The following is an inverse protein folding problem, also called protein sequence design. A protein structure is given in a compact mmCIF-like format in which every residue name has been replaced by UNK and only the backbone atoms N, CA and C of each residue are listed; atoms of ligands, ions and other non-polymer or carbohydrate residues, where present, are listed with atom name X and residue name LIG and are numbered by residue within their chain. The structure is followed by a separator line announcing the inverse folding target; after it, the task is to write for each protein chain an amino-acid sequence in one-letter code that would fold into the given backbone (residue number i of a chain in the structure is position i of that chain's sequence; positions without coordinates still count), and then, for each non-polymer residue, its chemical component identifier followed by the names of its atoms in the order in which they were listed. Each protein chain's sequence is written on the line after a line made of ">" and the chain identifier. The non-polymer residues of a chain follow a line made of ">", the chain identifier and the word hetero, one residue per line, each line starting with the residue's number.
data_IF_971782094449
#
_entry.id   IF_971782094449
#
_cell.length_a   1.000
_cell.length_b   1.000
_cell.length_c   1.000
_cell.angle_alpha   90.00
_cell.angle_beta   90.00
_cell.angle_gamma   90.00
#
_symmetry.space_group_name_H-M   'P 1'
#
loop_
_entity.id
_entity.type
_entity.pdbx_description
1 polymer ?
#
# COMPACT_ATOMS: atom_id res chain seq x y z
N UNK A 1 8.40 -45.46 -30.17
CA UNK A 1 8.66 -44.14 -30.08
C UNK A 1 7.85 -43.50 -29.33
N UNK A 2 5.93 -43.84 -29.48
CA UNK A 2 5.19 -43.16 -28.50
C UNK A 2 5.55 -42.42 -26.87
N UNK A 3 5.83 -43.78 -26.20
CA UNK A 3 6.43 -43.40 -24.99
C UNK A 3 7.58 -42.72 -24.55
N UNK A 4 8.52 -42.67 -25.59
CA UNK A 4 10.11 -41.74 -25.57
C UNK A 4 9.61 -40.16 -25.67
N UNK A 5 8.21 -40.19 -26.60
CA UNK A 5 8.02 -38.92 -27.21
C UNK A 5 7.45 -38.04 -26.27
N UNK A 6 6.53 -39.02 -25.60
CA UNK A 6 5.55 -38.49 -24.22
C UNK A 6 6.74 -38.51 -22.83
N UNK A 7 7.74 -38.79 -22.89
CA UNK A 7 8.42 -38.81 -21.70
C UNK A 7 9.42 -37.05 -21.77
N UNK A 8 10.14 -37.35 -23.30
CA UNK A 8 10.53 -36.26 -23.49
C UNK A 8 9.66 -34.43 -23.30
N UNK A 9 8.32 -34.90 -23.68
CA UNK A 9 7.64 -33.59 -23.14
C UNK A 9 7.77 -33.65 -21.80
N UNK A 10 7.17 -34.34 -21.19
CA UNK A 10 7.28 -34.30 -19.22
C UNK A 10 8.48 -33.62 -19.09
N UNK A 11 10.00 -33.89 -19.68
CA UNK A 11 10.79 -33.86 -19.33
C UNK A 11 10.81 -32.10 -19.42
N UNK A 12 10.58 -31.92 -20.82
CA UNK A 12 10.74 -30.30 -21.31
C UNK A 12 10.07 -29.54 -20.44
N UNK A 13 8.66 -30.17 -19.83
CA UNK A 13 8.05 -29.40 -19.18
C UNK A 13 8.51 -29.19 -17.49
N UNK A 14 8.55 -30.01 -17.23
CA UNK A 14 9.32 -30.06 -15.95
C UNK A 14 11.25 -29.05 -15.61
N UNK A 15 11.34 -28.91 -16.93
CA UNK A 15 12.57 -27.93 -17.19
C UNK A 15 12.20 -26.87 -17.35
N UNK A 16 11.18 -26.59 -17.77
CA UNK A 16 10.62 -25.06 -18.33
C UNK A 16 10.12 -24.68 -17.16
N UNK A 17 9.13 -25.21 -15.82
CA UNK A 17 9.16 -24.97 -14.74
C UNK A 17 10.13 -24.70 -13.64
N UNK A 18 11.39 -25.61 -13.60
CA UNK A 18 12.82 -25.48 -12.76
C UNK A 18 13.29 -23.94 -12.81
N UNK A 19 13.23 -23.31 -14.23
CA UNK A 19 14.11 -22.53 -14.70
C UNK A 19 13.52 -20.99 -14.96
N UNK A 20 12.82 -20.53 -14.26
CA UNK A 20 12.08 -19.17 -14.65
C UNK A 20 13.28 -18.54 -15.43
N UNK A 21 13.16 -18.10 -16.63
CA UNK A 21 13.62 -16.89 -16.98
C UNK A 21 13.31 -15.33 -16.00
N UNK A 22 14.07 -14.57 -15.89
CA UNK A 22 13.99 -13.49 -14.88
C UNK A 22 13.05 -12.45 -15.93
N UNK A 23 11.74 -12.29 -15.90
CA UNK A 23 11.14 -11.21 -16.47
C UNK A 23 10.99 -9.83 -15.60
N UNK A 24 11.90 -9.03 -16.05
CA UNK A 24 11.84 -8.41 -14.96
C UNK A 24 11.01 -6.82 -15.14
N UNK A 25 9.60 -6.94 -16.08
CA UNK A 25 8.89 -6.07 -16.11
C UNK A 25 7.44 -6.65 -16.41
N UNK A 26 6.83 -7.95 -15.52
CA UNK A 26 5.63 -8.55 -15.76
C UNK A 26 4.69 -8.09 -14.63
N UNK A 27 4.18 -6.87 -14.79
CA UNK A 27 2.88 -6.75 -14.04
C UNK A 27 2.18 -7.87 -14.44
N UNK A 28 2.54 -9.37 -13.86
CA UNK A 28 1.62 -10.02 -13.96
C UNK A 28 0.14 -9.22 -13.83
N UNK A 29 -1.02 -9.83 -14.29
CA UNK A 29 -2.71 -9.51 -14.38
C UNK A 29 -3.00 -9.77 -12.51
N UNK A 30 -2.06 -10.77 -11.99
CA UNK A 30 -2.16 -10.79 -10.60
C UNK A 30 -1.48 -10.06 -9.61
N UNK A 31 -0.44 -9.08 -9.92
CA UNK A 31 0.35 -8.22 -9.97
C UNK A 31 0.01 -6.86 -9.28
N UNK A 32 -0.91 -6.96 -10.43
CA UNK A 32 -1.74 -5.21 -10.59
C UNK A 32 -2.27 -5.02 -9.40
N UNK A 33 -3.82 -6.37 -9.58
CA UNK A 33 -4.73 -6.66 -8.18
C UNK A 33 -4.21 -6.27 -6.95
N UNK A 34 -2.73 -6.92 -6.39
CA UNK A 34 -2.17 -6.44 -5.30
C UNK A 34 -1.58 -5.10 -5.13
N UNK A 35 -1.43 -4.77 -5.98
CA UNK A 35 -0.68 -3.24 -5.71
C UNK A 35 -2.33 -1.90 -5.09
N UNK A 36 -3.02 -3.06 -6.19
CA UNK A 36 -4.33 -1.98 -6.11
C UNK A 36 -4.75 -2.13 -4.07
N UNK A 37 -4.52 -3.22 -3.96
CA UNK A 37 -4.95 -3.78 -2.97
C UNK A 37 -4.37 -3.40 -1.58
N UNK A 38 -2.94 -2.92 -1.80
CA UNK A 38 -2.43 -2.51 -0.59
C UNK A 38 -2.64 -0.85 -0.78
N UNK A 39 -3.32 0.09 -1.74
CA UNK A 39 -3.22 0.88 -1.73
C UNK A 39 -4.89 1.55 -0.88
N UNK A 40 -5.46 0.60 -1.43
CA UNK A 40 -6.81 0.68 -0.86
C UNK A 40 -7.02 0.14 0.51
N UNK A 41 -6.12 -0.97 0.89
CA UNK A 41 -6.09 -1.39 2.64
C UNK A 41 -4.98 0.40 3.31
N UNK A 42 -3.97 0.73 2.61
CA UNK A 42 -3.08 1.80 2.98
C UNK A 42 -4.14 3.05 3.23
N UNK A 43 -5.15 3.16 2.26
CA UNK A 43 -6.00 4.53 2.75
C UNK A 43 -7.25 3.93 3.10
N UNK A 44 -7.27 2.88 3.63
CA UNK A 44 -8.74 2.39 4.56
C UNK A 44 -8.52 2.44 6.14
N UNK A 45 -7.18 1.98 6.77
CA UNK A 45 -5.89 1.92 7.71
C UNK A 45 -5.86 3.10 7.64
N UNK A 46 -5.16 3.93 7.32
CA UNK A 46 -4.79 5.41 7.73
C UNK A 46 -6.27 6.18 7.80
N UNK A 47 -7.17 5.95 7.32
CA UNK A 47 -8.56 6.86 7.51
C UNK A 47 -9.42 6.52 9.06
N UNK A 48 -9.08 5.18 8.89
CA UNK A 48 -9.36 4.27 10.33
C UNK A 48 -8.82 5.27 11.43
N UNK A 49 -7.15 5.13 11.11
CA UNK A 49 -6.39 6.22 12.13
C UNK A 49 -6.66 7.27 12.42
N UNK A 50 -6.78 8.01 11.54
CA UNK A 50 -7.81 9.55 11.43
C UNK A 50 -8.47 9.70 12.19
N UNK A 51 -10.26 9.06 12.03
CA UNK A 51 -11.01 8.71 12.59
C UNK A 51 -10.95 8.40 14.11
N UNK A 52 -10.47 7.39 14.71
CA UNK A 52 -9.66 6.88 15.61
C UNK A 52 -9.01 7.74 16.85
N UNK A 53 -8.19 8.76 15.89
CA UNK A 53 -7.51 10.11 16.68
C UNK A 53 -8.15 11.17 16.51
N UNK A 54 -9.36 11.36 15.98
CA UNK A 54 -9.92 12.91 15.49
C UNK A 54 -9.95 13.57 17.03
N UNK A 55 -10.06 12.96 18.10
CA UNK A 55 -9.83 13.94 19.11
C UNK A 55 -8.85 14.50 19.62
N UNK A 56 -7.82 13.89 19.53
CA UNK A 56 -6.28 14.11 19.57
C UNK A 56 -5.55 15.05 18.51
N UNK A 57 -5.94 14.89 17.27
CA UNK A 57 -5.37 15.60 16.30
C UNK A 57 -5.88 17.27 16.02
N UNK A 58 -7.65 16.82 16.52
CA UNK A 58 -8.21 18.44 17.05
C UNK A 58 -7.63 19.27 18.46
N UNK A 59 -7.29 18.43 19.31
CA UNK A 59 -6.64 19.34 20.52
C UNK A 59 -5.30 19.32 20.23
N UNK A 60 -4.29 19.08 19.66
CA UNK A 60 -2.82 19.15 19.20
C UNK A 60 -3.01 20.14 18.23
N UNK A 61 -3.67 19.95 16.79
CA UNK A 61 -3.67 21.20 16.25
C UNK A 61 -4.52 22.15 16.18
N UNK A 62 -5.70 22.12 16.48
CA UNK A 62 -6.62 23.39 16.75
C UNK A 62 -6.72 24.09 17.81
N UNK A 63 -6.15 23.65 19.20
CA UNK A 63 -5.96 24.59 20.41
C UNK A 63 -4.71 25.25 20.72
N UNK A 64 -3.85 24.73 19.62
CA UNK A 64 -2.42 25.97 19.31
C UNK A 64 -3.02 27.10 18.78
N UNK A 65 -3.65 26.86 17.63
CA UNK A 65 -4.22 28.02 16.74
C UNK A 65 -4.84 29.09 17.66
N UNK A 66 -5.99 28.63 18.49
CA UNK A 66 -6.73 29.20 19.39
C UNK A 66 -6.09 29.53 20.31
N UNK A 67 -5.60 29.37 20.93
CA UNK A 67 -4.63 30.06 22.15
C UNK A 67 -3.02 30.94 21.76
N UNK A 68 -2.70 30.56 20.38
CA UNK A 68 -2.14 31.78 19.71
C UNK A 68 -3.16 33.08 19.16
N UNK A 69 -4.01 32.83 18.70
CA UNK A 69 -5.02 34.08 18.42
C UNK A 69 -5.64 34.99 19.60
N UNK A 70 -6.06 34.15 20.58
CA UNK A 70 -5.84 35.08 21.87
C UNK A 70 -5.42 35.40 22.31
N UNK A 71 -4.15 35.53 22.45
CA UNK A 71 -2.54 35.91 23.21
C UNK A 71 -2.67 37.25 22.54
N UNK A 72 -2.72 37.16 21.05
CA UNK A 72 -2.45 38.14 20.11
C UNK A 72 -3.39 39.34 20.40
N UNK A 73 -4.94 39.11 20.27
CA UNK A 73 -5.91 39.94 20.76
C UNK A 73 -5.74 40.61 22.07
N UNK A 74 -5.28 40.31 23.01
CA UNK A 74 -4.90 40.39 24.15
C UNK A 74 -3.69 41.51 24.62
N UNK A 75 -2.55 41.47 23.58
CA UNK A 75 -1.75 42.14 23.40
C UNK A 75 -1.99 43.50 22.82
N UNK A 76 -2.99 43.70 21.68
CA UNK A 76 -3.28 44.92 20.94
C UNK A 76 -4.33 45.59 21.55
N UNK A 77 -5.09 44.87 23.07
CA UNK A 77 -6.08 45.33 24.08
C UNK A 77 -5.43 46.13 24.88
N UNK A 78 -4.02 46.08 25.21
CA UNK A 78 -2.82 46.78 26.25
C UNK A 78 -2.27 47.93 25.92
#
# INVERSE_FOLDING_TARGET
>A
MFKKALSLSAILTIVCFLAPLPVYAYLDPGSGSYLIQIIVASLAGFGYLVRANWKQIKTRFFKKAKNEAEREKNKSAS
#
